data_IF_654896341382
#
_entry.id   IF_654896341382
#
_cell.length_a   1.000
_cell.length_b   1.000
_cell.length_c   1.000
_cell.angle_alpha   90.00
_cell.angle_beta   90.00
_cell.angle_gamma   90.00
#
_symmetry.space_group_name_H-M   'P 1'
#
loop_
_entity.id
_entity.type
_entity.pdbx_description
1 polymer ?
#
# COMPACT_ATOMS: atom_id res chain seq x y z
N UNK A 1 4.44 30.00 -3.23
CA UNK A 1 4.09 29.26 -2.49
C UNK A 1 3.66 28.20 -3.06
N UNK A 2 4.56 27.06 -3.02
CA UNK A 2 4.02 25.72 -3.27
C UNK A 2 2.60 24.84 -3.02
N UNK A 3 1.70 25.18 -4.07
CA UNK A 3 1.94 23.88 -4.91
C UNK A 3 1.58 22.58 -4.56
N UNK A 4 -0.01 22.35 -5.07
CA UNK A 4 -0.93 21.34 -5.10
C UNK A 4 -1.43 21.24 -6.14
N UNK A 5 -0.52 20.01 -6.75
CA UNK A 5 -0.72 19.40 -8.49
C UNK A 5 -2.36 18.46 -8.59
N UNK A 6 -3.32 19.04 -8.70
CA UNK A 6 -4.45 18.27 -8.69
C UNK A 6 -4.27 16.98 -9.62
N UNK A 7 -3.58 16.06 -9.52
CA UNK A 7 -3.55 15.21 -10.49
C UNK A 7 -4.72 14.05 -10.53
N UNK A 8 -5.16 14.24 -11.84
CA UNK A 8 -6.10 13.28 -12.54
C UNK A 8 -6.26 11.57 -12.10
N UNK A 9 -5.42 11.05 -11.19
CA UNK A 9 -5.06 9.77 -11.15
C UNK A 9 -6.13 9.42 -9.75
N UNK A 10 -6.88 10.17 -9.04
CA UNK A 10 -7.74 10.29 -7.76
C UNK A 10 -8.86 9.92 -8.23
N UNK A 11 -9.20 8.72 -9.16
CA UNK A 11 -10.90 8.30 -9.08
C UNK A 11 -10.81 6.77 -8.19
N UNK A 12 -9.78 6.27 -7.98
CA UNK A 12 -9.69 4.87 -7.24
C UNK A 12 -9.35 5.50 -5.80
N UNK A 13 -10.72 5.12 -5.14
CA UNK A 13 -10.55 5.80 -3.86
C UNK A 13 -9.07 5.83 -2.99
N UNK A 14 -9.25 7.01 -1.90
CA UNK A 14 -7.75 7.37 -1.05
C UNK A 14 -8.08 6.22 -0.40
N UNK A 15 -7.13 5.52 -0.28
CA UNK A 15 -7.00 4.60 1.25
C UNK A 15 -6.14 5.34 1.88
N UNK A 16 -6.51 5.24 3.40
CA UNK A 16 -5.84 5.65 4.25
C UNK A 16 -4.60 5.77 4.77
N UNK A 17 -3.86 6.26 5.40
CA UNK A 17 -2.01 5.89 5.84
C UNK A 17 -2.32 4.92 5.96
N UNK A 18 -2.95 4.30 7.35
CA UNK A 18 -2.87 2.78 7.35
C UNK A 18 -3.62 1.94 6.94
N UNK A 19 -4.63 1.80 6.08
CA UNK A 19 -5.11 1.21 4.85
C UNK A 19 -3.81 1.36 3.92
N UNK A 20 -3.25 1.58 3.34
CA UNK A 20 -1.81 1.74 2.65
C UNK A 20 -1.03 1.24 3.13
N UNK A 21 -0.47 1.29 4.63
CA UNK A 21 0.79 -0.11 5.03
C UNK A 21 0.24 -0.94 5.62
N UNK A 22 -1.43 -1.52 5.55
CA UNK A 22 -1.96 -3.06 5.39
C UNK A 22 -1.92 -3.29 4.45
N UNK A 23 -2.00 -2.63 2.52
CA UNK A 23 -1.91 -2.94 1.78
C UNK A 23 -0.43 -3.25 1.24
N UNK A 24 0.90 -2.64 1.92
CA UNK A 24 1.89 -2.82 1.45
C UNK A 24 2.79 -3.94 2.44
N UNK A 25 2.04 -4.55 3.62
CA UNK A 25 2.18 -5.92 3.94
C UNK A 25 1.40 -6.95 3.61
N UNK A 26 0.42 -7.01 3.09
CA UNK A 26 -0.59 -7.73 2.26
C UNK A 26 0.12 -8.43 1.28
N UNK A 27 0.90 -7.27 -0.08
CA UNK A 27 1.40 -7.62 -1.36
C UNK A 27 3.30 -7.95 -0.97
N UNK A 28 3.52 -7.42 0.16
CA UNK A 28 4.92 -8.44 1.02
C UNK A 28 4.65 -9.82 1.24
N UNK A 29 3.03 -10.48 1.04
CA UNK A 29 3.03 -12.20 1.29
C UNK A 29 2.55 -12.34 3.21
N UNK A 30 2.57 -11.31 3.84
CA UNK A 30 2.53 -11.41 5.12
C UNK A 30 0.55 -11.69 5.37
N UNK A 31 0.56 -12.59 6.50
CA UNK A 31 -0.70 -12.86 6.93
C UNK A 31 -1.10 -11.96 7.99
N UNK A 32 -2.63 -12.28 8.16
CA UNK A 32 -3.37 -11.01 8.92
C UNK A 32 -2.88 -10.97 10.30
N UNK A 33 -2.13 -12.45 10.85
CA UNK A 33 -1.32 -12.38 12.22
C UNK A 33 -0.18 -12.25 12.30
N UNK A 34 0.85 -12.03 11.18
CA UNK A 34 1.68 -11.22 11.37
C UNK A 34 1.84 -9.95 10.93
N UNK A 35 0.86 -9.34 10.23
CA UNK A 35 0.72 -8.14 10.10
C UNK A 35 -0.44 -7.26 11.50
N UNK A 36 -0.74 -8.26 12.28
CA UNK A 36 -1.21 -7.62 13.38
C UNK A 36 -0.38 -7.69 14.38
N UNK A 37 0.70 -8.66 14.23
CA UNK A 37 1.83 -8.39 15.16
C UNK A 37 3.02 -7.14 14.93
N UNK A 38 3.23 -6.67 13.82
CA UNK A 38 4.06 -5.81 13.07
C UNK A 38 3.29 -4.18 13.43
N UNK A 39 1.86 -4.52 13.38
CA UNK A 39 1.45 -2.89 13.92
C UNK A 39 0.74 -3.14 14.78
N UNK A 40 0.80 -4.12 15.91
CA UNK A 40 0.76 -3.75 17.40
C UNK A 40 -0.85 -3.83 17.66
N UNK A 41 -1.64 -4.43 16.55
CA UNK A 41 -3.13 -4.17 16.74
C UNK A 41 -3.79 -6.07 16.84
N UNK A 42 -5.08 -5.87 16.99
CA UNK A 42 -5.52 -7.30 16.81
C UNK A 42 -5.90 -7.77 15.58
N UNK A 43 -5.83 -9.08 15.29
CA UNK A 43 -5.77 -9.64 14.18
C UNK A 43 -7.43 -9.16 13.38
N UNK A 44 -8.73 -9.19 14.36
CA UNK A 44 -9.52 -8.80 14.07
C UNK A 44 -9.97 -7.29 13.23
N UNK A 45 -8.68 -6.66 14.22
CA UNK A 45 -8.65 -5.16 13.16
C UNK A 45 -8.15 -5.48 12.02
N UNK A 46 -7.08 -5.89 12.14
CA UNK A 46 -6.83 -6.34 10.94
C UNK A 46 -7.66 -6.49 9.41
N UNK A 47 -8.25 -8.03 9.74
CA UNK A 47 -9.77 -8.35 9.41
C UNK A 47 -10.36 -7.39 8.86
N UNK A 48 -10.47 -6.54 9.66
CA UNK A 48 -11.75 -5.19 8.95
C UNK A 48 -11.43 -4.29 8.15
N UNK A 49 -9.81 -4.01 8.69
CA UNK A 49 -9.05 -3.07 7.46
C UNK A 49 -9.02 -3.71 5.95
N UNK A 50 -8.78 -4.51 5.98
CA UNK A 50 -8.81 -5.57 4.94
C UNK A 50 -10.02 -5.42 3.78
N UNK A 51 -11.21 -5.74 4.94
CA UNK A 51 -12.23 -5.92 4.26
C UNK A 51 -13.19 -4.38 3.84
N UNK A 52 -12.59 -3.36 4.60
CA UNK A 52 -12.77 -2.15 4.22
C UNK A 52 -12.22 -1.39 2.85
N UNK A 53 -10.94 -2.15 3.10
CA UNK A 53 -9.88 -1.77 1.72
C UNK A 53 -10.55 -2.46 0.41
N UNK A 54 -10.95 -3.86 0.48
CA UNK A 54 -11.22 -4.39 -0.72
C UNK A 54 -12.86 -4.27 -0.88
N UNK A 55 -13.40 -3.72 -0.20
CA UNK A 55 -14.75 -2.47 -0.13
C UNK A 55 -14.74 -1.41 -0.96
N UNK A 56 -13.46 -0.50 -0.42
CA UNK A 56 -13.06 0.70 -1.21
C UNK A 56 -12.36 0.81 -2.15
N UNK A 57 -11.66 -0.62 -2.94
CA UNK A 57 -11.00 -0.90 -4.09
C UNK A 57 -11.98 -1.72 -5.04
N UNK A 58 -12.90 -1.85 -4.92
CA UNK A 58 -13.90 -2.80 -5.39
C UNK A 58 -12.95 -3.70 -5.85
N UNK A 59 -12.81 -4.43 -4.94
CA UNK A 59 -11.40 -5.99 -4.93
C UNK A 59 -12.35 -7.02 -4.71
N UNK A 60 -11.98 -8.21 -5.22
CA UNK A 60 -13.41 -9.18 -4.60
C UNK A 60 -12.32 -10.47 -3.62
N UNK A 61 -10.64 -9.89 -3.61
CA UNK A 61 -10.11 -11.15 -2.72
C UNK A 61 -8.75 -10.68 -2.36
N UNK A 62 -8.03 -10.86 -1.53
CA UNK A 62 -6.52 -10.39 -1.24
C UNK A 62 -5.63 -10.30 -2.58
N UNK A 63 -5.61 -11.60 -3.37
CA UNK A 63 -4.43 -11.17 -4.65
C UNK A 63 -5.19 -10.28 -5.15
N UNK A 64 -6.49 -10.18 -5.90
CA UNK A 64 -7.18 -9.19 -6.46
C UNK A 64 -6.71 -7.76 -6.21
N UNK A 65 -6.84 -7.61 -4.67
CA UNK A 65 -5.83 -5.93 -3.96
C UNK A 65 -4.69 -6.34 -3.96
N UNK A 66 -3.80 -7.22 -3.88
CA UNK A 66 -2.46 -6.83 -4.46
C UNK A 66 -1.91 -6.48 -5.42
N UNK A 67 -2.75 -7.38 -6.79
CA UNK A 67 -2.83 -7.09 -8.48
C UNK A 67 -3.52 -5.47 -8.75
N UNK A 68 -4.34 -4.92 -7.96
CA UNK A 68 -4.75 -3.88 -7.42
C UNK A 68 -3.72 -3.08 -7.25
N UNK A 69 -3.83 -3.01 -6.16
CA UNK A 69 -2.17 -2.26 -5.49
C UNK A 69 -0.75 -1.99 -6.67
N UNK A 70 -0.46 -3.25 -7.30
CA UNK A 70 0.67 -3.26 -8.16
C UNK A 70 -0.19 -2.13 -9.66
N UNK A 71 -1.16 -2.68 -10.12
CA UNK A 71 -1.63 -1.49 -11.49
C UNK A 71 -1.84 -0.54 -11.16
N UNK A 72 -1.85 -0.02 -9.65
CA UNK A 72 -2.42 1.91 -9.92
C UNK A 72 -0.50 2.46 -9.13
N UNK A 73 0.46 1.42 -9.05
CA UNK A 73 2.07 1.69 -8.00
C UNK A 73 1.72 1.81 -6.65
N UNK A 74 0.40 1.45 -6.18
CA UNK A 74 0.40 1.85 -4.64
C UNK A 74 1.26 1.11 -3.81
N UNK A 75 2.41 -0.04 -4.25
CA UNK A 75 2.89 -0.97 -3.77
C UNK A 75 4.10 -1.42 -4.38
N UNK A 76 5.75 -1.78 -4.19
CA UNK A 76 6.52 -1.85 -4.75
C UNK A 76 7.23 -3.55 -3.90
N UNK A 77 6.96 -4.30 -4.61
CA UNK A 77 7.25 -5.75 -4.42
C UNK A 77 9.06 -6.25 -4.99
N UNK A 78 9.89 -6.76 -4.58
CA UNK A 78 11.21 -7.01 -5.36
C UNK A 78 11.45 -6.98 -6.31
N UNK A 79 11.61 -4.96 -6.55
CA UNK A 79 11.63 -4.46 -7.78
C UNK A 79 10.62 -4.39 -8.63
N UNK A 80 10.02 -5.13 -8.74
CA UNK A 80 9.29 -5.19 -9.47
C UNK A 80 7.79 -4.11 -9.62
N UNK A 81 7.28 -3.53 -10.58
CA UNK A 81 6.68 -1.95 -10.71
C UNK A 81 7.17 -0.99 -9.83
N UNK A 82 8.12 -0.98 -9.47
CA UNK A 82 8.53 -0.06 -8.76
C UNK A 82 9.03 1.13 -10.03
N UNK A 83 8.01 1.75 -10.18
CA UNK A 83 8.54 3.64 -10.11
C UNK A 83 9.99 4.10 -9.22
N UNK A 84 10.63 4.45 -9.89
CA UNK A 84 12.04 5.08 -9.21
C UNK A 84 11.34 6.57 -8.54
N UNK A 85 10.70 5.79 -7.63
CA UNK A 85 10.41 7.43 -6.73
C UNK A 85 11.71 7.58 -5.90
N UNK A 86 12.24 9.03 -6.61
CA UNK A 86 13.19 9.72 -5.85
C UNK A 86 13.49 10.11 -4.72
N UNK A 87 14.41 8.43 -4.38
CA UNK A 87 14.71 8.17 -2.68
C UNK A 87 14.92 8.86 -2.03
N UNK A 88 14.48 9.94 -1.11
CA UNK A 88 14.91 10.74 -0.18
C UNK A 88 14.97 9.84 1.11
N UNK A 89 16.13 9.94 0.70
CA UNK A 89 17.47 9.32 2.19
C UNK A 89 18.56 9.00 1.37
N UNK A 90 19.36 10.47 2.10
CA UNK A 90 20.52 10.26 2.75
C UNK A 90 21.83 9.83 2.16
N UNK A 91 22.50 10.71 1.02
CA UNK A 91 23.69 10.97 1.54
C UNK A 91 24.91 10.12 1.34
N UNK A 92 24.79 9.14 0.32
CA UNK A 92 26.17 8.52 0.34
C UNK A 92 26.46 8.65 -1.04
N UNK A 93 27.88 9.69 -1.27
CA UNK A 93 28.68 9.84 -2.53
C UNK A 93 29.46 8.45 -2.50
N UNK A 94 28.91 7.87 -3.61
CA UNK A 94 29.74 6.48 -4.39
C UNK A 94 30.85 7.00 -5.44
N UNK A 95 32.15 6.22 -5.43
CA UNK A 95 33.26 7.54 -5.90
C UNK A 95 33.22 6.69 -7.52
#
# INVERSE_FOLDING_TARGET
MAGNEFSPANIHGQLSERELQIVELVAAGLTNQEISEQLEISKRTVDNHISNILTKTATGNRVSLVRWALQWGKVCIDQVNCCTLPNVTNGHSVP
#
